data_IF_902261171820
#
_entry.id   IF_902261171820
#
_cell.length_a   1.000
_cell.length_b   1.000
_cell.length_c   1.000
_cell.angle_alpha   90.00
_cell.angle_beta   90.00
_cell.angle_gamma   90.00
#
_symmetry.space_group_name_H-M   'P 1'
#
loop_
_entity.id
_entity.type
_entity.pdbx_description
1 polymer ?
#
# COMPACT_ATOMS: atom_id res chain seq x y z
N UNK A 1 2.38 9.67 3.69
CA UNK A 1 3.71 10.57 4.33
C UNK A 1 4.61 10.31 3.10
N UNK A 2 5.54 11.43 2.66
CA UNK A 2 6.16 11.14 1.85
C UNK A 2 7.59 10.35 1.98
N UNK A 3 7.90 9.51 0.90
CA UNK A 3 9.08 8.34 1.22
C UNK A 3 10.45 9.33 1.89
N UNK A 4 10.99 10.39 1.44
CA UNK A 4 11.90 10.83 1.90
C UNK A 4 12.09 11.89 2.78
N UNK A 5 10.92 12.27 3.52
CA UNK A 5 10.82 12.87 4.96
C UNK A 5 11.61 12.29 5.90
N UNK A 6 12.34 13.38 6.08
CA UNK A 6 13.35 12.85 7.05
C UNK A 6 12.61 12.80 9.13
N UNK A 7 11.26 12.78 8.72
CA UNK A 7 10.72 12.31 9.96
C UNK A 7 9.62 11.68 9.50
N UNK A 8 9.71 10.33 8.73
CA UNK A 8 8.52 9.53 8.13
C UNK A 8 8.14 8.95 9.35
N UNK A 9 9.07 8.36 10.68
CA UNK A 9 8.47 7.74 11.45
C UNK A 9 7.61 8.31 12.45
N UNK A 10 7.89 9.55 12.90
CA UNK A 10 6.98 10.46 13.74
C UNK A 10 6.05 11.18 13.10
N UNK A 11 6.03 11.25 12.02
CA UNK A 11 5.43 11.93 10.74
C UNK A 11 3.84 10.80 10.56
N UNK A 12 4.01 9.34 10.70
CA UNK A 12 3.59 7.94 10.66
C UNK A 12 3.00 7.86 12.00
N UNK A 13 4.01 8.05 12.97
CA UNK A 13 3.12 7.98 14.32
C UNK A 13 1.73 8.95 14.77
N UNK A 14 1.98 10.13 14.28
CA UNK A 14 0.76 11.28 14.46
C UNK A 14 -0.09 10.74 13.60
N UNK A 15 0.29 10.34 12.08
CA UNK A 15 -0.82 10.43 11.64
C UNK A 15 -1.91 9.07 11.67
N UNK A 16 -0.94 7.65 12.45
CA UNK A 16 -2.23 6.60 12.94
C UNK A 16 -2.65 6.72 14.11
N UNK A 17 -2.00 7.74 14.85
CA UNK A 17 -3.08 7.91 16.40
C UNK A 17 -4.53 8.59 15.90
N UNK A 18 -4.38 9.73 15.09
CA UNK A 18 -5.54 11.01 14.48
C UNK A 18 -6.03 9.75 13.78
N UNK A 19 -6.14 9.36 13.14
CA UNK A 19 -6.48 8.22 12.25
C UNK A 19 -7.66 7.38 13.00
N UNK A 20 -7.12 7.01 14.04
CA UNK A 20 -7.77 5.85 15.10
C UNK A 20 -8.47 6.52 15.57
N UNK A 21 -8.26 7.98 16.22
CA UNK A 21 -9.15 8.98 16.71
C UNK A 21 -10.37 9.30 15.91
N UNK A 22 -10.24 9.23 15.18
CA UNK A 22 -11.49 10.07 13.81
C UNK A 22 -12.41 8.64 13.57
N UNK A 23 -11.57 7.36 13.20
CA UNK A 23 -12.12 6.20 12.65
C UNK A 23 -13.43 5.42 14.56
N UNK A 24 -12.75 6.04 15.60
CA UNK A 24 -13.36 5.71 16.79
C UNK A 24 -14.40 6.65 16.76
N UNK A 25 -14.95 7.80 16.47
CA UNK A 25 -16.15 8.14 15.93
C UNK A 25 -16.91 8.16 14.72
N UNK A 26 -16.81 7.16 13.85
CA UNK A 26 -17.62 6.47 13.08
C UNK A 26 -18.77 5.88 14.03
N UNK A 27 -19.74 5.79 13.20
CA UNK A 27 -20.90 4.84 14.16
C UNK A 27 -21.18 3.65 12.79
N UNK A 28 -21.86 2.47 13.08
CA UNK A 28 -22.50 1.56 12.31
C UNK A 28 -22.56 1.81 11.20
N UNK A 29 -22.58 1.23 9.92
CA UNK A 29 -22.76 1.14 8.48
C UNK A 29 -22.15 2.25 8.25
N UNK A 30 -20.83 2.80 9.15
CA UNK A 30 -19.78 3.82 8.93
C UNK A 30 -18.09 3.19 7.95
N UNK A 31 -18.04 2.76 7.21
CA UNK A 31 -17.08 2.29 6.86
C UNK A 31 -15.96 3.06 6.12
N UNK A 32 -14.73 3.07 6.16
CA UNK A 32 -13.79 3.55 5.20
C UNK A 32 -12.61 2.67 4.45
N UNK A 33 -11.90 2.93 3.13
CA UNK A 33 -10.90 2.33 3.14
C UNK A 33 -9.57 3.44 3.42
N UNK A 34 -8.60 2.74 3.99
CA UNK A 34 -7.46 3.89 4.22
C UNK A 34 -6.44 3.33 2.61
N UNK A 35 -5.86 4.77 2.25
CA UNK A 35 -4.81 4.81 1.40
C UNK A 35 -3.39 5.46 1.86
N UNK A 36 -2.19 4.51 2.07
CA UNK A 36 -1.51 4.86 3.16
C UNK A 36 0.04 4.32 2.37
N UNK A 37 0.86 5.40 2.74
CA UNK A 37 2.60 5.08 2.14
C UNK A 37 2.54 3.49 3.07
N UNK A 38 3.57 2.95 2.32
CA UNK A 38 4.36 1.62 3.48
C UNK A 38 5.00 2.11 4.83
N UNK A 39 5.04 2.36 5.61
CA UNK A 39 5.62 2.44 6.68
C UNK A 39 6.96 1.68 6.87
N UNK A 40 7.50 2.68 7.94
CA UNK A 40 9.23 2.39 8.10
C UNK A 40 9.08 1.07 8.94
N UNK A 41 8.02 0.60 10.24
CA UNK A 41 8.49 -0.23 10.75
C UNK A 41 7.26 -0.98 9.96
N UNK A 42 7.20 -2.26 9.74
CA UNK A 42 6.63 -3.59 9.73
C UNK A 42 5.60 -3.83 10.31
N UNK A 43 4.17 -3.70 9.71
CA UNK A 43 2.97 -4.15 10.43
C UNK A 43 2.40 -2.75 11.62
N UNK A 44 3.56 -1.64 11.09
CA UNK A 44 3.26 -0.21 11.91
C UNK A 44 1.47 0.11 11.98
N UNK A 45 0.97 -0.53 10.84
CA UNK A 45 -0.85 -0.17 10.86
C UNK A 45 -1.45 -1.57 11.28
N UNK A 46 -1.07 -2.24 11.98
CA UNK A 46 -1.77 -3.26 12.15
C UNK A 46 -3.56 -3.03 12.92
N UNK A 47 -3.16 -1.88 14.04
CA UNK A 47 -4.21 -1.64 13.88
C UNK A 47 -5.13 -0.74 13.67
N UNK A 48 -5.16 -0.64 12.43
CA UNK A 48 -5.44 0.47 11.17
C UNK A 48 -6.66 -0.90 10.28
N UNK A 49 -6.17 -2.07 10.00
CA UNK A 49 -6.14 -3.28 9.58
C UNK A 49 -7.43 -4.28 10.31
N UNK A 50 -7.45 -3.73 11.57
CA UNK A 50 -7.85 -4.54 12.84
C UNK A 50 -9.11 -3.81 12.90
N UNK A 51 -9.34 -2.39 12.55
CA UNK A 51 -10.13 -1.49 13.13
C UNK A 51 -11.92 -2.01 12.18
N UNK A 52 -12.77 -2.17 13.12
CA UNK A 52 -14.25 -2.42 12.58
C UNK A 52 -14.50 -1.66 11.89
N UNK A 53 -14.01 -0.54 11.78
CA UNK A 53 -14.78 0.65 10.59
C UNK A 53 -13.77 0.98 9.11
N UNK A 54 -13.08 -0.21 9.10
CA UNK A 54 -12.14 -0.15 8.03
C UNK A 54 -12.14 -1.31 7.32
N UNK A 55 -12.50 -0.91 6.12
CA UNK A 55 -13.01 -2.34 5.13
C UNK A 55 -11.81 -2.71 4.49
N UNK A 56 -10.59 -2.21 4.20
CA UNK A 56 -9.41 -2.38 3.79
C UNK A 56 -8.33 -1.54 4.15
N UNK A 57 -6.77 -1.51 4.29
CA UNK A 57 -5.86 -1.26 4.21
C UNK A 57 -4.94 -1.31 2.69
N UNK A 58 -4.99 0.40 1.76
CA UNK A 58 -4.14 0.10 0.52
C UNK A 58 -3.01 0.70 1.02
N UNK A 59 -1.93 0.22 -0.17
CA UNK A 59 -0.74 0.57 -0.17
C UNK A 59 -0.30 2.01 -1.71
N UNK A 60 -0.20 2.96 -1.25
CA UNK A 60 0.53 3.69 -2.70
C UNK A 60 2.31 2.88 -2.59
N UNK A 61 2.87 2.95 -3.91
CA UNK A 61 4.00 3.07 -4.18
C UNK A 61 4.95 4.07 -3.79
N UNK A 62 4.69 5.43 -3.79
CA UNK A 62 5.21 6.28 -3.23
C UNK A 62 6.70 6.92 -3.86
N UNK A 63 7.03 6.45 -5.04
CA UNK A 63 8.04 6.22 -5.48
C UNK A 63 9.33 5.31 -4.88
N UNK A 64 9.33 4.34 -4.46
CA UNK A 64 9.65 3.04 -4.44
C UNK A 64 9.64 2.42 -5.99
N UNK A 65 10.48 1.19 -6.36
CA UNK A 65 10.65 0.69 -7.37
C UNK A 65 9.60 -0.36 -7.19
N UNK A 66 9.17 -1.01 -8.15
CA UNK A 66 8.54 -1.96 -7.95
C UNK A 66 8.44 -3.44 -6.88
N UNK A 67 10.09 -3.42 -7.54
CA UNK A 67 10.64 -4.87 -6.31
C UNK A 67 10.83 -4.02 -4.84
N UNK A 68 11.01 -2.93 -4.69
CA UNK A 68 10.68 -2.61 -2.96
C UNK A 68 9.58 -2.14 -2.79
N UNK A 69 8.63 -2.16 -3.57
CA UNK A 69 7.43 -1.32 -3.25
C UNK A 69 6.63 -3.23 -2.87
N UNK A 70 6.78 -4.11 -3.05
CA UNK A 70 6.65 -5.54 -3.34
C UNK A 70 7.16 -5.98 -1.59
N UNK A 71 8.72 -5.71 -1.47
CA UNK A 71 9.34 -6.25 -0.67
C UNK A 71 8.32 -6.14 0.44
N UNK A 72 8.96 -4.89 0.63
CA UNK A 72 7.68 -3.18 2.03
C UNK A 72 6.29 -4.02 1.83
N UNK A 73 5.50 -4.26 1.05
CA UNK A 73 4.19 -4.59 1.12
C UNK A 73 4.39 -6.08 1.65
N UNK A 74 5.22 -7.01 1.23
CA UNK A 74 4.99 -8.25 2.44
C UNK A 74 5.14 -7.87 3.81
N UNK A 75 6.18 -7.49 4.12
CA UNK A 75 6.07 -7.38 5.62
C UNK A 75 4.34 -6.43 6.15
N UNK A 76 4.17 -6.27 5.76
CA UNK A 76 2.61 -4.97 6.32
C UNK A 76 1.19 -6.15 5.77
N UNK A 77 1.12 -7.07 7.29
CA UNK A 77 0.28 -8.20 7.14
C UNK A 77 -1.48 -7.57 7.09
N UNK A 78 -2.09 -7.98 5.78
CA UNK A 78 -3.99 -7.67 5.72
C UNK A 78 -3.68 -6.39 4.42
N UNK A 79 -2.71 -5.30 4.64
CA UNK A 79 -2.32 -4.61 3.72
C UNK A 79 -2.14 -4.49 1.82
N UNK A 80 -2.58 -4.23 1.46
CA UNK A 80 -3.35 -4.93 -0.31
C UNK A 80 -2.32 -3.64 -1.44
N UNK A 81 -2.01 -4.02 -2.37
CA UNK A 81 -1.25 -3.02 -3.06
C UNK A 81 -2.23 -2.22 -3.60
N UNK A 82 -2.40 -0.83 -3.83
CA UNK A 82 -2.84 -0.03 -4.49
C UNK A 82 -2.04 1.04 -5.72
N UNK A 83 -1.29 0.48 -6.29
CA UNK A 83 0.02 0.96 -6.74
C UNK A 83 -0.40 2.00 -8.25
N UNK A 84 -0.02 2.83 -9.04
CA UNK A 84 -0.05 3.33 -10.18
C UNK A 84 1.19 3.08 -11.23
N UNK A 85 2.35 4.36 -10.88
CA UNK A 85 3.71 4.01 -11.55
C UNK A 85 4.08 2.52 -11.38
N UNK A 86 3.69 1.93 -10.48
CA UNK A 86 4.77 0.95 -10.04
C UNK A 86 4.22 -0.47 -11.07
N UNK A 87 2.78 -0.39 -10.99
CA UNK A 87 1.89 -1.15 -11.76
C UNK A 87 2.51 -1.28 -13.29
N UNK A 88 2.76 0.12 -13.95
CA UNK A 88 2.95 0.17 -15.28
C UNK A 88 4.97 0.14 -15.84
N UNK A 89 5.48 0.04 -14.33
CA UNK A 89 6.86 0.15 -14.50
C UNK A 89 7.63 -0.56 -15.35
N UNK A 90 8.41 -0.26 -16.96
CA UNK A 90 8.71 -1.05 -17.86
C UNK A 90 7.41 -1.41 -18.71
N UNK A 91 5.93 -1.08 -19.19
CA UNK A 91 5.30 -1.11 -20.25
C UNK A 91 5.67 0.12 -20.91
N UNK A 92 5.63 -0.22 -22.68
CA UNK A 92 5.92 0.70 -23.03
C UNK A 92 4.98 0.24 -24.15
N UNK A 93 4.34 1.60 -25.34
CA UNK A 93 3.86 1.68 -26.67
C UNK A 93 4.49 1.26 -27.40
N UNK A 94 6.64 0.73 -26.99
CA UNK A 94 6.79 0.10 -28.61
C UNK A 94 7.03 -1.09 -28.46
N UNK A 95 6.44 -1.90 -27.37
CA UNK A 95 6.83 -3.32 -27.32
C UNK A 95 5.39 -3.92 -28.06
N UNK A 96 5.95 -5.14 -28.38
CA UNK A 96 5.19 -6.39 -29.48
C UNK A 96 3.49 -6.57 -27.84
N UNK A 97 2.71 -7.20 -28.57
CA UNK A 97 1.32 -7.08 -27.63
C UNK A 97 1.56 -8.41 -26.90
N UNK A 98 2.47 -9.42 -27.52
CA UNK A 98 3.11 -10.65 -26.48
C UNK A 98 3.94 -10.21 -25.02
N UNK A 99 5.22 -9.18 -25.30
CA UNK A 99 5.88 -8.39 -24.16
C UNK A 99 5.08 -8.24 -23.45
N UNK A 100 4.53 -7.09 -23.50
CA UNK A 100 3.44 -6.13 -22.64
C UNK A 100 2.60 -7.08 -21.89
N UNK A 101 1.25 -8.34 -22.73
CA UNK A 101 1.09 -8.75 -21.65
C UNK A 101 1.77 -9.39 -20.21
N UNK A 102 2.75 -10.36 -21.16
CA UNK A 102 3.63 -11.91 -20.36
C UNK A 102 4.33 -10.08 -19.26
N UNK A 103 4.60 -8.83 -19.80
CA UNK A 103 5.14 -7.64 -18.40
C UNK A 103 4.27 -7.38 -17.35
N UNK A 104 3.15 -7.48 -17.72
CA UNK A 104 1.89 -6.97 -17.23
C UNK A 104 1.48 -7.94 -16.61
N UNK A 105 1.52 -9.88 -16.80
CA UNK A 105 1.18 -10.66 -16.10
C UNK A 105 1.74 -10.92 -14.62
N UNK A 106 3.46 -10.91 -15.20
CA UNK A 106 4.18 -11.42 -14.29
C UNK A 106 4.69 -9.68 -13.11
N UNK A 107 4.08 -8.52 -13.34
CA UNK A 107 4.23 -7.40 -12.36
C UNK A 107 2.73 -7.73 -11.40
N UNK A 108 2.03 -8.23 -12.33
CA UNK A 108 0.45 -8.27 -11.25
C UNK A 108 0.46 -9.57 -10.40
N UNK A 109 1.24 -10.55 -11.02
CA UNK A 109 1.86 -11.82 -9.67
C UNK A 109 2.12 -11.65 -9.05
N UNK A 110 3.55 -10.52 -8.89
CA UNK A 110 4.42 -10.10 -8.22
C UNK A 110 3.81 -9.47 -6.85
N UNK A 111 2.99 -8.35 -7.72
CA UNK A 111 2.08 -7.41 -6.34
C UNK A 111 1.31 -8.04 -6.10
N UNK A 112 0.33 -9.65 -6.71
CA UNK A 112 -0.59 -10.05 -5.99
C UNK A 112 0.05 -10.75 -4.79
N UNK A 113 1.01 -11.63 -4.95
CA UNK A 113 2.07 -12.43 -4.13
C UNK A 113 2.28 -11.08 -2.56
N UNK A 114 2.85 -10.25 -3.06
CA UNK A 114 2.63 -9.21 -2.06
C UNK A 114 1.96 -8.61 -1.38
N UNK A 115 0.70 -8.67 -1.83
CA UNK A 115 -0.34 -8.25 -1.44
C UNK A 115 -1.28 -8.91 -0.46
N UNK A 116 -1.14 -10.51 -0.65
CA UNK A 116 -1.86 -11.67 0.61
C UNK A 116 -1.30 -12.04 1.53
N UNK A 117 -0.16 -11.63 1.93
CA UNK A 117 0.91 -11.94 3.14
C UNK A 117 -0.17 -11.49 4.44
#
# INVERSE_FOLDING_TARGET
VDINSSTKAEAEAILKTEILAELNKLTEGQEVMLKLTLPNTDNFYAELVAHPRVVRVVALSGGYSREDSNAKLAQNKGVIASFSRALTEGLSAKQSEAEFNKMLDDTIEGIYRASIT
#
